data_IF_326928586361
#
_entry.id   IF_326928586361
#
_cell.length_a   1.000
_cell.length_b   1.000
_cell.length_c   1.000
_cell.angle_alpha   90.00
_cell.angle_beta   90.00
_cell.angle_gamma   90.00
#
_symmetry.space_group_name_H-M   'P 1'
#
loop_
_entity.id
_entity.type
_entity.pdbx_description
1 polymer ?
#
# COMPACT_ATOMS: atom_id res chain seq x y z
N UNK A 1 0.34 -15.39 18.20
CA UNK A 1 -0.28 -14.96 17.00
C UNK A 1 -1.71 -15.09 16.79
N UNK A 2 -2.55 -14.38 16.05
CA UNK A 2 -3.80 -14.58 15.84
C UNK A 2 -3.84 -14.58 14.39
N UNK A 3 -4.56 -14.75 13.13
CA UNK A 3 -4.56 -15.44 11.70
C UNK A 3 -6.47 -14.53 11.17
N UNK A 4 -5.74 -13.98 10.82
CA UNK A 4 -7.70 -13.71 9.54
C UNK A 4 -7.54 -13.92 8.02
N UNK A 5 -7.93 -14.94 7.50
CA UNK A 5 -7.79 -15.04 6.48
C UNK A 5 -9.55 -14.96 5.59
N UNK A 6 -9.52 -14.06 4.55
CA UNK A 6 -10.33 -13.96 3.41
C UNK A 6 -9.90 -13.75 2.09
N UNK A 7 -11.10 -14.64 1.27
CA UNK A 7 -11.00 -15.04 -0.22
C UNK A 7 -11.96 -14.31 -0.88
N UNK A 8 -11.61 -13.79 -2.13
CA UNK A 8 -12.73 -14.06 -3.32
C UNK A 8 -12.67 -14.50 -4.42
N UNK A 9 -13.59 -14.26 -5.39
CA UNK A 9 -13.02 -14.63 -6.93
C UNK A 9 -13.31 -14.14 -7.69
N UNK A 10 -12.45 -13.39 -8.34
CA UNK A 10 -12.06 -12.56 -9.60
C UNK A 10 -12.15 -12.94 -10.79
N UNK A 11 -12.97 -12.23 -11.95
CA UNK A 11 -13.01 -13.18 -13.25
C UNK A 11 -11.90 -12.01 -14.10
N UNK A 12 -10.47 -12.29 -13.84
CA UNK A 12 -9.88 -11.85 -14.54
C UNK A 12 -8.27 -12.86 -14.60
N UNK A 13 -7.54 -13.11 -15.27
CA UNK A 13 -6.16 -13.48 -15.23
C UNK A 13 -5.56 -13.43 -14.19
N UNK A 14 -4.81 -14.07 -13.34
CA UNK A 14 -3.59 -14.00 -12.44
C UNK A 14 -2.84 -13.07 -12.35
N UNK A 15 -1.97 -13.37 -13.08
CA UNK A 15 -1.19 -12.58 -13.62
C UNK A 15 -1.57 -10.54 -13.57
N UNK A 16 -2.58 -10.39 -13.93
CA UNK A 16 -3.51 -8.89 -13.74
C UNK A 16 -3.77 -8.74 -12.32
N UNK A 17 -4.05 -9.46 -11.78
CA UNK A 17 -4.54 -8.76 -10.25
C UNK A 17 -3.10 -9.23 -9.56
N UNK A 18 -2.51 -10.00 -9.70
CA UNK A 18 -1.05 -10.00 -9.09
C UNK A 18 -0.06 -8.65 -9.48
N UNK A 19 0.15 -8.30 -10.35
CA UNK A 19 0.45 -6.90 -10.61
C UNK A 19 -0.20 -5.79 -10.10
N UNK A 20 -1.43 -5.83 -10.42
CA UNK A 20 -2.30 -4.65 -9.42
C UNK A 20 -2.18 -4.92 -8.08
N UNK A 21 -1.96 -5.75 -7.13
CA UNK A 21 -1.86 -6.10 -5.87
C UNK A 21 -0.34 -5.75 -5.62
N UNK A 22 0.51 -5.79 -6.44
CA UNK A 22 2.06 -6.09 -6.27
C UNK A 22 2.21 -4.64 -6.14
N UNK A 23 1.71 -3.64 -7.09
CA UNK A 23 2.13 -2.35 -6.89
C UNK A 23 1.22 -1.15 -6.11
N UNK A 24 1.89 -0.65 -4.91
CA UNK A 24 1.49 -0.10 -3.98
C UNK A 24 1.24 1.24 -4.21
N UNK A 25 1.49 1.68 -5.42
CA UNK A 25 0.58 2.94 -6.07
C UNK A 25 -0.71 2.84 -6.23
N UNK A 26 -1.57 0.92 -6.99
CA UNK A 26 -2.55 1.15 -6.62
C UNK A 26 -3.67 1.16 -5.96
N UNK A 27 -2.42 0.43 -4.75
CA UNK A 27 -3.18 0.44 -2.94
C UNK A 27 -4.41 1.30 -2.81
N UNK A 28 -4.83 2.83 -3.05
CA UNK A 28 -5.79 3.22 -2.57
C UNK A 28 -7.21 3.18 -3.19
N UNK A 29 -7.04 2.33 -4.54
CA UNK A 29 -8.26 2.17 -5.28
C UNK A 29 -9.51 0.86 -4.35
N UNK A 30 -9.04 0.35 -3.46
CA UNK A 30 -9.28 -0.56 -3.27
C UNK A 30 -9.50 -0.85 -1.78
N UNK A 31 -8.21 -0.16 -1.04
CA UNK A 31 -8.27 0.24 0.52
C UNK A 31 -8.63 1.69 1.25
N UNK A 32 -9.36 2.62 0.48
CA UNK A 32 -9.05 4.06 0.94
C UNK A 32 -10.43 3.78 1.96
N UNK A 33 -11.17 2.97 2.12
CA UNK A 33 -12.66 3.61 2.71
C UNK A 33 -11.69 2.65 4.39
N UNK A 34 -10.73 2.34 4.61
CA UNK A 34 -9.96 2.61 5.77
C UNK A 34 -8.40 2.91 6.10
N UNK A 35 -7.98 3.00 5.01
CA UNK A 35 -6.59 3.80 5.05
C UNK A 35 -6.74 5.37 4.10
N UNK A 36 -6.02 6.13 5.40
CA UNK A 36 -5.89 7.34 5.07
C UNK A 36 -4.51 7.80 4.70
N UNK A 37 -4.19 9.06 4.05
CA UNK A 37 -2.93 9.92 4.31
C UNK A 37 -1.87 8.09 3.99
N UNK A 38 -2.32 7.90 2.57
CA UNK A 38 -1.59 6.59 2.03
C UNK A 38 -0.46 7.72 0.89
N UNK A 39 0.80 7.22 1.33
CA UNK A 39 2.13 7.76 0.73
C UNK A 39 2.81 6.45 0.34
N UNK A 40 3.95 6.85 -0.51
CA UNK A 40 4.45 5.93 -0.95
C UNK A 40 5.73 6.09 -0.29
N UNK A 41 6.39 5.23 0.58
CA UNK A 41 8.01 5.71 0.72
C UNK A 41 8.98 5.36 0.13
N UNK A 42 8.95 4.57 -0.70
CA UNK A 42 10.04 4.99 -1.62
C UNK A 42 9.92 5.20 -3.32
N UNK A 43 10.96 5.17 -4.08
CA UNK A 43 10.46 5.44 -5.66
C UNK A 43 9.99 4.25 -6.01
N UNK A 44 10.31 2.90 -5.56
CA UNK A 44 10.04 1.78 -6.45
C UNK A 44 8.65 1.50 -5.60
N UNK A 45 7.80 1.28 -6.28
CA UNK A 45 6.27 1.01 -5.70
C UNK A 45 5.61 -0.53 -5.96
N UNK A 46 6.87 -1.04 -6.83
CA UNK A 46 6.53 -2.51 -7.32
C UNK A 46 7.63 -3.44 -6.88
N UNK A 47 7.01 -4.75 -6.06
CA UNK A 47 7.57 -5.71 -6.27
C UNK A 47 8.18 -5.46 -5.06
N UNK A 48 9.28 -6.61 -4.09
CA UNK A 48 10.14 -6.49 -3.01
C UNK A 48 10.85 -5.47 -3.05
N UNK A 49 10.80 -4.33 -1.66
CA UNK A 49 11.45 -3.51 -1.12
C UNK A 49 10.60 -2.07 -1.30
N UNK A 50 9.36 -2.33 -2.49
CA UNK A 50 8.20 -1.55 -2.79
C UNK A 50 7.68 -1.34 -1.29
N UNK A 51 7.60 0.40 -0.48
CA UNK A 51 7.03 0.33 0.96
C UNK A 51 5.89 1.78 0.64
N UNK A 52 5.17 1.72 1.73
CA UNK A 52 4.27 2.66 1.89
C UNK A 52 3.80 3.00 3.13
N UNK A 53 3.39 4.39 3.55
CA UNK A 53 2.95 4.33 5.03
C UNK A 53 1.24 5.37 4.66
N UNK A 54 1.18 4.74 5.60
CA UNK A 54 -0.49 5.63 5.67
C UNK A 54 -1.31 5.50 7.41
N UNK A 55 -2.29 5.41 7.57
CA UNK A 55 -3.48 5.90 8.68
C UNK A 55 -3.98 4.91 8.23
N UNK A 56 -4.35 3.83 9.43
CA UNK A 56 -5.22 3.21 9.30
C UNK A 56 -6.40 3.73 10.62
N UNK A 57 -7.71 4.07 10.37
CA UNK A 57 -9.20 3.94 10.24
C UNK A 57 -9.76 2.94 11.27
N UNK A 58 -9.03 3.23 12.79
CA UNK A 58 -9.34 2.09 13.86
C UNK A 58 -10.25 2.59 14.64
N UNK A 59 -11.13 1.87 15.37
CA UNK A 59 -12.23 1.79 16.29
C UNK A 59 -11.63 2.61 17.31
N UNK A 60 -12.39 3.89 17.22
CA UNK A 60 -12.09 4.72 18.68
C UNK A 60 -10.39 5.38 18.18
N UNK A 61 -9.80 5.96 16.66
CA UNK A 61 -8.74 6.52 16.84
C UNK A 61 -8.44 6.04 15.43
N UNK A 62 -6.90 6.65 15.14
CA UNK A 62 -5.95 6.34 14.01
C UNK A 62 -4.84 5.62 14.54
N UNK A 63 -4.47 4.70 13.87
CA UNK A 63 -3.07 4.43 14.10
C UNK A 63 -2.02 4.74 12.28
N UNK A 64 -0.62 4.78 12.65
CA UNK A 64 0.21 4.90 11.88
C UNK A 64 0.48 3.79 11.89
N UNK A 65 0.43 2.99 9.93
CA UNK A 65 1.21 2.47 9.61
C UNK A 65 2.23 2.43 8.33
N UNK A 66 3.46 1.51 8.62
CA UNK A 66 3.89 1.25 7.46
C UNK A 66 4.02 0.13 7.14
N UNK A 67 4.05 -0.36 5.63
CA UNK A 67 3.75 -1.35 4.58
C UNK A 67 5.17 -1.55 4.03
N UNK A 68 5.72 -2.66 3.98
CA UNK A 68 7.04 -3.14 2.59
C UNK A 68 6.58 -4.40 2.13
N UNK A 69 6.44 -4.39 0.80
CA UNK A 69 6.65 -5.74 0.19
C UNK A 69 8.14 -6.64 0.56
N UNK A 70 8.17 -7.87 1.27
CA UNK A 70 9.20 -8.42 1.49
C UNK A 70 9.50 -9.20 0.73
N UNK A 71 8.22 -10.26 0.34
CA UNK A 71 8.63 -11.00 -1.02
C UNK A 71 7.61 -11.30 -2.00
N UNK A 72 7.98 -11.16 -3.22
CA UNK A 72 6.43 -11.35 -4.32
C UNK A 72 7.06 -12.73 -5.20
N UNK A 73 6.62 -13.35 -5.06
CA UNK A 73 6.66 -14.74 -5.90
C UNK A 73 5.55 -14.56 -6.98
N UNK A 74 5.96 -14.02 -8.35
CA UNK A 74 4.59 -13.94 -9.45
C UNK A 74 4.40 -15.34 -10.11
N UNK A 75 3.19 -15.30 -10.50
CA UNK A 75 1.69 -14.97 -9.92
C UNK A 75 1.18 -15.29 -9.19
N UNK A 76 1.71 -16.20 -7.83
CA UNK A 76 1.38 -17.00 -7.12
C UNK A 76 1.34 -16.16 -5.50
N UNK A 77 2.44 -15.20 -5.49
CA UNK A 77 2.23 -15.53 -3.72
C UNK A 77 3.13 -13.89 -3.70
N UNK A 78 2.12 -12.98 -2.62
CA UNK A 78 3.04 -11.36 -2.25
C UNK A 78 2.90 -11.73 -0.37
N UNK A 79 3.86 -11.64 0.22
CA UNK A 79 4.14 -11.24 1.50
C UNK A 79 4.57 -9.83 1.68
N UNK A 80 3.56 -9.23 2.52
CA UNK A 80 3.66 -7.77 3.13
C UNK A 80 3.99 -7.91 4.64
N UNK A 81 4.96 -7.11 4.96
CA UNK A 81 5.26 -7.01 6.34
C UNK A 81 4.47 -5.00 6.71
N UNK A 82 3.97 -5.28 7.93
CA UNK A 82 2.88 -3.90 8.51
C UNK A 82 3.42 -4.06 10.00
N UNK A 83 4.03 -2.81 9.94
CA UNK A 83 3.98 -2.14 11.30
C UNK A 83 3.36 -0.95 11.66
N UNK A 84 2.18 -1.61 12.92
CA UNK A 84 1.43 -0.37 12.94
C UNK A 84 1.52 0.15 14.93
N UNK A 85 1.11 1.04 14.71
CA UNK A 85 1.29 2.03 16.19
C UNK A 85 2.27 2.90 16.11
N UNK A 86 2.45 3.97 17.49
CA UNK A 86 3.60 4.86 17.22
C UNK A 86 4.35 4.14 17.64
N UNK A 87 5.75 4.39 16.69
CA UNK A 87 7.08 3.60 16.86
C UNK A 87 7.48 1.89 16.17
N UNK A 88 6.12 1.86 15.16
CA UNK A 88 5.74 0.23 15.14
C UNK A 88 5.89 -0.91 15.78
N UNK A 89 5.44 -0.38 16.84
CA UNK A 89 5.64 -1.67 17.94
C UNK A 89 4.81 -3.09 17.70
N UNK A 90 3.67 -2.94 16.96
CA UNK A 90 3.12 -4.12 16.45
C UNK A 90 3.74 -4.73 15.07
N UNK A 91 4.00 -5.60 14.78
CA UNK A 91 4.39 -6.45 13.74
C UNK A 91 3.05 -7.01 13.22
N UNK A 92 2.91 -7.12 12.00
CA UNK A 92 1.72 -7.85 11.45
C UNK A 92 2.32 -8.19 10.19
N UNK A 93 2.19 -9.65 9.28
CA UNK A 93 1.89 -10.07 8.13
C UNK A 93 1.10 -10.13 7.44
N UNK A 94 0.64 -9.66 5.83
CA UNK A 94 -0.18 -10.26 5.08
C UNK A 94 0.06 -10.91 3.80
N UNK A 95 -0.27 -11.96 3.86
CA UNK A 95 -0.18 -12.78 2.32
C UNK A 95 -1.14 -12.82 1.82
N UNK A 96 -0.66 -12.29 0.37
CA UNK A 96 -1.99 -12.66 -0.41
C UNK A 96 -1.46 -14.14 -1.48
N UNK A 97 -2.16 -14.52 -1.51
CA UNK A 97 -1.95 -16.02 -2.53
C UNK A 97 -3.04 -16.16 -3.16
N UNK A 98 -2.89 -15.80 -4.86
CA UNK A 98 -3.49 -16.46 -6.23
C UNK A 98 -3.61 -17.70 -6.67
N UNK A 99 -4.97 -18.20 -6.45
CA UNK A 99 -4.90 -19.45 -7.09
C UNK A 99 -5.87 -19.66 -8.19
N UNK A 100 -5.14 -20.39 -9.24
CA UNK A 100 -6.32 -20.34 -10.52
C UNK A 100 -7.15 -21.35 -10.35
N UNK A 101 -8.71 -21.03 -10.87
CA UNK A 101 -9.68 -21.66 -10.22
C UNK A 101 -10.43 -21.85 -11.51
N UNK A 102 -9.86 -21.26 -12.77
CA UNK A 102 -10.47 -21.98 -13.96
C UNK A 102 -10.17 -20.57 -15.02
N UNK A 103 -10.51 -20.88 -16.66
CA UNK A 103 -10.19 -20.06 -17.76
C UNK A 103 -10.85 -18.54 -17.00
N UNK A 104 -9.56 -17.88 -17.01
CA UNK A 104 -10.04 -16.26 -16.36
C UNK A 104 -10.40 -15.66 -15.35
N UNK A 105 -10.43 -17.24 -13.94
CA UNK A 105 -11.36 -17.09 -12.91
C UNK A 105 -9.93 -17.24 -11.75
N UNK A 106 -9.93 -16.65 -11.16
CA UNK A 106 -8.85 -16.23 -9.55
C UNK A 106 -9.71 -16.47 -8.39
N UNK A 107 -8.93 -17.46 -7.57
CA UNK A 107 -9.20 -16.77 -6.46
C UNK A 107 -8.01 -15.96 -5.81
N UNK A 108 -8.12 -14.94 -5.41
CA UNK A 108 -7.08 -14.26 -3.96
C UNK A 108 -7.90 -14.47 -2.68
N UNK A 109 -7.18 -15.18 -1.94
CA UNK A 109 -6.51 -15.16 -0.57
C UNK A 109 -5.35 -14.59 -0.02
N UNK A 110 -6.29 -13.94 1.15
CA UNK A 110 -5.38 -12.34 2.03
C UNK A 110 -5.66 -13.22 3.58
N UNK A 111 -4.25 -13.57 3.76
CA UNK A 111 -3.75 -14.09 5.07
C UNK A 111 -3.42 -13.02 6.09
N UNK A 112 -3.87 -12.35 7.29
CA UNK A 112 -2.91 -11.66 7.69
C UNK A 112 -2.76 -12.60 9.30
N UNK A 113 -1.94 -11.91 9.62
CA UNK A 113 -0.90 -12.43 10.85
C UNK A 113 -0.76 -11.21 12.29
N UNK A 114 -0.90 -11.20 13.10
CA UNK A 114 -0.72 -10.40 13.88
C UNK A 114 -0.16 -11.02 15.43
N UNK A 115 1.07 -9.95 15.42
CA UNK A 115 1.36 -10.80 17.15
C UNK A 115 1.19 -9.36 18.15
N UNK A 116 0.19 -9.64 18.93
CA UNK A 116 0.10 -8.47 20.27
C UNK A 116 1.47 -8.44 21.08
N UNK A 117 1.73 -7.18 21.23
CA UNK A 117 2.79 -6.70 21.91
C UNK A 117 2.68 -6.72 23.65
N UNK A 118 1.02 -6.90 23.49
CA UNK A 118 0.45 -7.15 25.21
C UNK A 118 -0.51 -8.15 25.02
N UNK A 119 -0.43 -8.61 26.70
CA UNK A 119 -1.60 -9.30 27.14
C UNK A 119 -3.13 -8.07 27.40
N UNK A 120 -3.09 -7.28 27.57
CA UNK A 120 -3.57 -5.98 27.61
C UNK A 120 -4.70 -5.82 26.08
N UNK A 121 -3.83 -5.68 24.98
CA UNK A 121 -3.81 -5.97 23.43
C UNK A 121 -4.51 -6.83 23.28
N UNK A 122 -4.22 -8.34 23.68
CA UNK A 122 -5.09 -9.48 23.42
C UNK A 122 -6.37 -9.36 23.94
N UNK A 123 -6.61 -8.83 24.78
CA UNK A 123 -8.30 -8.56 25.03
C UNK A 123 -9.24 -7.21 24.39
N UNK A 124 -8.58 -6.64 23.42
CA UNK A 124 -8.92 -5.85 23.17
C UNK A 124 -9.21 -6.18 21.28
N UNK A 125 -8.36 -7.19 20.99
CA UNK A 125 -7.90 -8.20 19.77
C UNK A 125 -9.18 -8.61 19.29
N UNK A 126 -10.20 -9.38 20.01
CA UNK A 126 -11.61 -9.74 19.64
C UNK A 126 -12.56 -8.68 18.49
N UNK A 127 -12.64 -7.79 18.87
CA UNK A 127 -12.99 -6.27 17.94
C UNK A 127 -11.81 -6.47 16.89
N UNK A 128 -10.80 -6.13 16.93
CA UNK A 128 -9.96 -5.61 16.07
C UNK A 128 -9.72 -6.81 15.13
N UNK A 129 -9.70 -8.34 14.99
CA UNK A 129 -9.74 -9.48 14.33
C UNK A 129 -10.82 -9.57 13.26
N UNK A 130 -11.89 -9.21 14.55
CA UNK A 130 -13.36 -9.08 13.50
C UNK A 130 -13.69 -7.27 12.63
N UNK A 131 -12.62 -6.59 13.09
CA UNK A 131 -12.78 -5.52 12.10
C UNK A 131 -11.60 -5.64 10.70
N UNK A 132 -10.42 -6.52 11.00
CA UNK A 132 -9.47 -6.47 10.21
C UNK A 132 -10.24 -7.26 9.19
N UNK A 133 -11.12 -8.67 9.30
CA UNK A 133 -11.40 -9.47 8.28
C UNK A 133 -12.63 -8.94 7.61
N UNK A 134 -13.60 -7.54 8.20
CA UNK A 134 -14.36 -6.81 7.86
C UNK A 134 -13.92 -6.03 6.84
N UNK A 135 -13.02 -5.35 7.00
CA UNK A 135 -12.16 -4.37 5.84
C UNK A 135 -11.42 -4.91 4.83
N UNK A 136 -10.80 -6.14 5.38
CA UNK A 136 -9.95 -6.47 4.21
C UNK A 136 -11.06 -7.43 3.33
N UNK A 137 -11.96 -8.19 3.33
CA UNK A 137 -12.91 -9.18 2.95
C UNK A 137 -13.73 -7.91 1.86
N UNK A 138 -13.73 -6.41 2.65
CA UNK A 138 -14.54 -5.33 1.76
C UNK A 138 -13.14 -4.89 0.77
N UNK A 139 -12.47 -5.19 1.05
CA UNK A 139 -11.15 -4.43 0.13
C UNK A 139 -11.08 -5.65 -1.04
N UNK A 140 -11.20 -6.72 -0.68
CA UNK A 140 -10.73 -7.71 -2.00
C UNK A 140 -12.50 -7.67 -2.93
N UNK A 141 -13.35 -7.44 -2.16
CA UNK A 141 -14.59 -6.73 -2.87
C UNK A 141 -14.60 -6.17 -4.03
N UNK A 142 -13.94 -4.89 -3.63
CA UNK A 142 -13.69 -3.31 -4.20
C UNK A 142 -12.21 -3.77 -5.02
N UNK A 143 -11.43 -4.72 -4.91
CA UNK A 143 -10.15 -5.46 -5.97
C UNK A 143 -11.07 -6.07 -6.67
N UNK A 144 -12.00 -6.46 -6.51
CA UNK A 144 -13.04 -7.78 -7.47
C UNK A 144 -13.57 -6.50 -8.26
N UNK A 145 -14.04 -5.60 -8.00
CA UNK A 145 -15.21 -4.92 -8.81
C UNK A 145 -14.04 -3.93 -9.68
N UNK A 146 -12.89 -3.61 -9.78
CA UNK A 146 -12.01 -2.95 -10.52
C UNK A 146 -11.59 -3.94 -11.42
N UNK A 147 -12.04 -5.04 -11.65
CA UNK A 147 -11.73 -5.80 -12.52
C UNK A 147 -13.07 -6.74 -13.19
N UNK A 148 -14.14 -6.36 -12.70
CA UNK A 148 -15.45 -7.28 -13.09
C UNK A 148 -16.46 -5.82 -13.74
N UNK A 149 -16.24 -4.62 -13.66
CA UNK A 149 -16.77 -3.38 -13.56
C UNK A 149 -15.97 -2.32 -13.54
N UNK A 150 -15.36 -2.13 -14.81
CA UNK A 150 -14.20 -0.95 -14.68
C UNK A 150 -14.82 0.22 -14.70
N UNK A 151 -14.41 1.29 -14.21
CA UNK A 151 -14.85 2.40 -13.87
C UNK A 151 -14.17 3.39 -14.98
N UNK A 152 -15.37 4.15 -15.34
CA UNK A 152 -15.11 5.45 -16.45
C UNK A 152 -13.87 6.18 -16.57
N UNK A 153 -13.55 6.22 -14.84
CA UNK A 153 -12.26 6.83 -14.67
C UNK A 153 -10.81 5.94 -14.34
N UNK A 154 -9.36 6.09 -14.32
CA UNK A 154 -8.53 5.04 -14.20
C UNK A 154 -8.84 4.48 -12.69
N UNK A 155 -8.56 4.02 -12.10
CA UNK A 155 -8.20 3.71 -10.65
C UNK A 155 -6.99 4.65 -9.95
N UNK A 156 -7.69 5.16 -8.93
CA UNK A 156 -7.14 5.73 -7.54
C UNK A 156 -5.29 5.21 -7.66
N UNK A 157 -4.81 6.16 -8.30
CA UNK A 157 -2.94 5.90 -8.05
C UNK A 157 -2.69 6.83 -6.93
N UNK A 158 -1.77 6.44 -6.51
CA UNK A 158 -0.67 7.58 -5.38
C UNK A 158 0.36 8.05 -6.35
N UNK A 159 0.92 9.11 -6.85
CA UNK A 159 2.20 9.39 -7.01
C UNK A 159 3.14 9.83 -6.10
N UNK A 160 4.51 9.63 -6.03
CA UNK A 160 5.19 9.76 -5.20
C UNK A 160 5.35 11.13 -4.52
N UNK A 161 4.93 11.53 -3.38
CA UNK A 161 5.33 12.90 -2.77
C UNK A 161 6.38 13.48 -2.79
N UNK A 162 7.19 13.95 -3.91
CA UNK A 162 8.70 14.01 -4.39
C UNK A 162 8.68 14.55 -5.78
N UNK A 163 7.27 14.24 -6.64
CA UNK A 163 7.46 14.18 -8.35
C UNK A 163 5.70 14.72 -8.70
N UNK A 164 5.51 15.51 -8.57
CA UNK A 164 4.47 16.51 -9.25
C UNK A 164 5.61 17.25 -10.32
N UNK A 165 5.55 16.41 -11.80
CA UNK A 165 6.18 17.69 -12.64
C UNK A 165 5.72 19.05 -12.50
N UNK A 166 4.54 19.29 -12.21
CA UNK A 166 3.85 21.18 -11.69
C UNK A 166 4.47 21.72 -10.35
N UNK A 167 4.57 20.70 -8.95
CA UNK A 167 6.08 21.47 -8.31
C UNK A 167 6.79 20.40 -8.01
N UNK A 168 7.61 20.32 -8.35
CA UNK A 168 8.79 19.96 -7.96
C UNK A 168 9.53 21.18 -7.18
N UNK A 169 10.23 20.94 -6.51
CA UNK A 169 10.64 22.16 -6.17
C UNK A 169 12.05 22.20 -6.72
N UNK A 170 12.50 23.77 -7.26
CA UNK A 170 13.48 23.37 -8.21
C UNK A 170 14.59 24.03 -7.10
N UNK A 171 15.02 22.85 -6.16
CA UNK A 171 16.54 23.00 -5.47
C UNK A 171 17.32 22.83 -6.67
N UNK A 172 18.16 23.83 -6.73
CA UNK A 172 19.34 23.87 -7.60
C UNK A 172 19.33 25.50 -8.50
N UNK A 173 18.91 26.65 -8.75
CA UNK A 173 19.66 27.56 -8.78
C UNK A 173 20.22 28.55 -7.08
N UNK A 174 21.57 28.23 -7.61
CA UNK A 174 22.38 28.97 -6.48
C UNK A 174 22.11 30.70 -7.29
N UNK A 175 21.61 31.60 -6.62
CA UNK A 175 21.84 32.37 -6.38
C UNK A 175 23.41 32.86 -6.02
N UNK A 176 24.22 33.42 -7.24
CA UNK A 176 25.47 34.15 -7.13
C UNK A 176 26.66 33.87 -8.86
N UNK A 177 26.18 33.94 -9.53
CA UNK A 177 27.43 34.57 -10.42
C UNK A 177 26.89 34.98 -11.74
N UNK A 178 26.71 36.17 -11.53
CA UNK A 178 26.81 36.59 -12.84
C UNK A 178 27.50 36.84 -14.02
N UNK A 179 27.99 36.42 -15.34
CA UNK A 179 29.34 36.28 -16.35
C UNK A 179 28.84 37.69 -16.90
N UNK A 180 28.07 38.68 -16.53
CA UNK A 180 28.23 39.97 -17.61
C UNK A 180 28.58 40.96 -16.90
N UNK A 181 29.34 41.13 -15.52
CA UNK A 181 30.01 41.90 -15.48
C UNK A 181 31.80 42.00 -15.94
N UNK A 182 31.91 42.51 -16.85
CA UNK A 182 33.60 43.09 -17.51
C UNK A 182 34.24 43.69 -16.27
N UNK A 183 35.36 43.29 -16.20
CA UNK A 183 36.42 43.61 -15.22
C UNK A 183 36.35 45.33 -15.64
N UNK A 184 36.13 46.37 -14.92
CA UNK A 184 36.56 47.79 -15.06
C UNK A 184 38.24 47.96 -15.08
N UNK A 185 39.10 48.11 -15.77
CA UNK A 185 40.32 48.26 -15.74
C UNK A 185 40.68 50.05 -14.98
N UNK A 186 41.69 50.20 -14.90
CA UNK A 186 41.93 51.82 -14.38
C UNK A 186 41.83 51.65 -12.84
N UNK A 187 43.35 52.43 -12.13
CA UNK A 187 44.31 53.26 -13.16
C UNK A 187 45.59 53.00 -12.20
#
# INVERSE_FOLDING_TARGET
>A
MREVTVDTYISASREAIFDFVADLAARPAYTDHYLDDFRLARVNAVGPGAAARFRLKVPMGTQYCELSIREADRPRRIVEELRVGRRGRNRCVAVYDFSQEGPGLTRVELTTYSEPATVVDRFKEVGAARWVRRRTKKALQRLRSIFEEPPEQPPKRVTIAGYEAAKAARFGAHTGMDPSHAPRQGS
#
